data_IF_264246924683
#
_entry.id   IF_264246924683
#
_cell.length_a   1.000
_cell.length_b   1.000
_cell.length_c   1.000
_cell.angle_alpha   90.00
_cell.angle_beta   90.00
_cell.angle_gamma   90.00
#
_symmetry.space_group_name_H-M   'P 1'
#
loop_
_entity.id
_entity.type
_entity.pdbx_description
1 polymer ?
#
# COMPACT_ATOMS: atom_id res chain seq x y z
N UNK A 1 -3.01 15.08 21.82
CA UNK A 1 -2.15 14.30 21.82
C UNK A 1 -1.47 13.99 20.42
N UNK A 2 -0.62 14.69 20.48
CA UNK A 2 0.53 14.33 18.67
C UNK A 2 1.50 13.03 18.89
N UNK A 3 0.93 11.92 17.95
CA UNK A 3 1.97 10.95 18.42
C UNK A 3 3.49 11.19 18.04
N UNK A 4 4.09 11.52 18.62
CA UNK A 4 5.17 11.36 17.77
C UNK A 4 6.02 10.94 16.66
N UNK A 5 6.86 11.73 16.02
CA UNK A 5 7.22 11.32 14.29
C UNK A 5 7.52 9.68 14.14
N UNK A 6 8.67 9.30 15.40
CA UNK A 6 9.11 7.42 16.27
C UNK A 6 7.30 7.17 15.91
N UNK A 7 6.80 7.63 16.81
CA UNK A 7 5.33 6.36 16.68
C UNK A 7 4.36 6.75 15.43
N UNK A 8 4.75 7.06 14.93
CA UNK A 8 3.87 7.52 13.24
C UNK A 8 4.55 6.70 12.49
N UNK A 9 5.67 6.21 12.28
CA UNK A 9 6.50 5.53 11.77
C UNK A 9 6.00 4.14 12.37
N UNK A 10 5.95 3.87 13.03
CA UNK A 10 6.10 2.19 14.08
C UNK A 10 4.64 1.96 13.63
N UNK A 11 3.74 3.10 13.72
CA UNK A 11 2.46 2.64 13.31
C UNK A 11 2.32 2.57 12.17
N UNK A 12 2.82 3.12 10.96
CA UNK A 12 2.77 2.96 9.52
C UNK A 12 3.56 1.42 9.15
N UNK A 13 4.71 1.42 9.61
CA UNK A 13 5.17 0.03 9.15
C UNK A 13 4.28 -0.81 9.84
N UNK A 14 3.75 -1.33 11.12
CA UNK A 14 2.96 -1.94 11.38
C UNK A 14 1.75 -2.12 10.69
N UNK A 15 0.85 -1.11 10.22
CA UNK A 15 -0.08 -1.32 9.54
C UNK A 15 0.41 -2.13 8.16
N UNK A 16 1.03 -1.72 7.22
CA UNK A 16 1.30 -2.39 6.42
C UNK A 16 1.56 -4.00 6.63
N UNK A 17 2.69 -3.97 7.12
CA UNK A 17 2.79 -5.67 7.72
C UNK A 17 1.46 -6.24 7.99
N UNK A 18 0.31 -5.56 8.86
CA UNK A 18 -0.59 -6.56 9.19
C UNK A 18 -1.03 -6.62 7.42
N UNK A 19 -1.49 -5.66 7.04
CA UNK A 19 -2.16 -5.76 5.83
C UNK A 19 -1.24 -6.71 4.52
N UNK A 20 -0.08 -6.73 4.34
CA UNK A 20 0.44 -7.83 4.05
C UNK A 20 0.54 -9.52 3.95
N UNK A 21 1.02 -9.11 5.76
CA UNK A 21 0.35 -10.15 6.23
C UNK A 21 -1.33 -11.23 6.38
N UNK A 22 -2.36 -10.17 6.33
CA UNK A 22 -3.46 -10.65 6.13
C UNK A 22 -3.62 -11.00 4.53
N UNK A 23 -2.51 -10.86 3.99
CA UNK A 23 -3.14 -11.17 2.29
C UNK A 23 -2.41 -12.46 2.05
N UNK A 24 -1.02 -12.62 3.02
CA UNK A 24 -0.92 -13.71 2.67
C UNK A 24 -1.39 -14.60 3.78
N UNK A 25 -1.88 -14.48 4.63
CA UNK A 25 -2.19 -15.58 5.72
C UNK A 25 -3.57 -15.92 5.10
N UNK A 26 -4.79 -15.01 4.52
CA UNK A 26 -5.86 -15.38 3.89
C UNK A 26 -6.14 -15.22 2.88
N UNK A 27 -5.62 -15.45 1.80
CA UNK A 27 -5.78 -15.35 0.60
C UNK A 27 -4.54 -15.83 -0.40
N UNK A 28 -3.73 -16.87 -0.05
CA UNK A 28 -2.12 -17.34 -0.56
C UNK A 28 -2.51 -17.31 -2.30
N UNK A 29 -3.71 -18.03 -2.40
CA UNK A 29 -3.69 -18.46 -4.07
C UNK A 29 -3.83 -17.92 -4.92
N UNK A 30 -4.90 -16.17 -3.90
CA UNK A 30 -5.04 -15.40 -4.71
C UNK A 30 -4.21 -14.32 -5.10
N UNK A 31 -2.99 -14.98 -4.70
CA UNK A 31 -1.62 -13.92 -5.00
C UNK A 31 -1.21 -14.45 -6.06
N UNK A 32 -0.92 -16.02 -6.40
CA UNK A 32 -0.39 -16.75 -7.30
C UNK A 32 -1.44 -15.80 -8.22
N UNK A 33 -2.47 -16.00 -8.88
CA UNK A 33 -3.55 -15.43 -9.74
C UNK A 33 -3.08 -14.08 -10.26
N UNK A 34 -2.79 -13.04 -9.02
CA UNK A 34 -2.83 -11.71 -9.22
C UNK A 34 -1.52 -11.67 -9.96
N UNK A 35 -0.58 -12.24 -9.40
CA UNK A 35 1.38 -12.37 -10.19
C UNK A 35 1.13 -12.72 -11.57
N UNK A 36 0.41 -13.88 -11.81
CA UNK A 36 0.21 -14.73 -13.26
C UNK A 36 -0.20 -13.25 -13.94
N UNK A 37 -1.73 -12.56 -13.44
CA UNK A 37 -2.16 -10.99 -14.43
C UNK A 37 -1.21 -10.15 -14.97
N UNK A 38 -0.11 -9.96 -13.37
CA UNK A 38 0.36 -8.90 -13.61
C UNK A 38 1.79 -9.20 -14.37
N UNK A 39 2.37 -10.69 -14.23
CA UNK A 39 3.17 -10.85 -15.45
C UNK A 39 2.78 -11.30 -17.06
N UNK A 40 1.76 -10.89 -16.98
CA UNK A 40 1.00 -11.07 -18.42
C UNK A 40 1.22 -9.63 -19.06
N UNK A 41 1.14 -8.47 -17.99
CA UNK A 41 0.72 -6.76 -18.37
C UNK A 41 2.11 -6.55 -19.04
N UNK A 42 2.30 -5.48 -19.91
CA UNK A 42 3.66 -4.87 -20.72
C UNK A 42 4.35 -4.23 -19.40
N UNK A 43 5.88 -3.94 -19.50
CA UNK A 43 6.24 -2.90 -18.57
C UNK A 43 5.99 -1.98 -18.43
N UNK A 44 5.27 -0.91 -19.30
CA UNK A 44 4.85 0.40 -19.23
C UNK A 44 3.50 0.35 -18.25
N UNK A 45 2.66 -0.88 -18.88
CA UNK A 45 1.61 -1.19 -17.76
C UNK A 45 1.63 -1.25 -16.29
N UNK A 46 2.71 -2.30 -16.23
CA UNK A 46 2.77 -2.08 -14.61
C UNK A 46 3.71 -0.84 -14.23
N UNK A 47 4.01 -0.21 -14.89
CA UNK A 47 5.21 0.80 -14.41
C UNK A 47 3.85 1.78 -13.89
N UNK A 48 3.04 2.15 -14.40
CA UNK A 48 2.01 3.20 -14.77
C UNK A 48 1.01 2.74 -13.62
N UNK A 49 0.56 1.69 -13.42
CA UNK A 49 -0.35 0.63 -12.33
C UNK A 49 1.16 1.46 -10.79
N UNK A 50 2.02 0.83 -11.08
CA UNK A 50 2.90 1.46 -9.42
C UNK A 50 3.14 3.07 -9.13
N UNK A 51 3.06 3.68 -10.22
CA UNK A 51 2.67 5.38 -10.52
C UNK A 51 1.19 5.90 -10.07
N UNK A 52 0.31 5.07 -10.25
CA UNK A 52 -1.12 5.64 -9.88
C UNK A 52 -1.43 4.61 -8.35
N UNK A 53 -1.04 3.83 -8.21
CA UNK A 53 -0.54 3.32 -6.76
C UNK A 53 0.44 4.41 -5.66
N UNK A 54 1.30 5.27 -6.28
CA UNK A 54 2.11 6.11 -5.53
C UNK A 54 1.32 7.38 -5.71
N UNK A 55 0.65 7.74 -6.50
CA UNK A 55 -0.25 8.83 -6.40
C UNK A 55 -1.18 8.70 -5.55
N UNK A 56 -1.99 7.93 -5.72
CA UNK A 56 -3.10 7.69 -4.80
C UNK A 56 -2.89 7.55 -3.24
N UNK A 57 -1.80 6.66 -2.82
CA UNK A 57 -1.17 6.86 -1.75
C UNK A 57 -1.15 7.80 -0.79
N UNK A 58 0.06 9.06 -1.96
CA UNK A 58 0.33 10.42 -1.73
C UNK A 58 -1.13 10.93 -1.08
N UNK A 59 -1.82 11.21 -1.95
CA UNK A 59 -3.21 11.54 -2.30
C UNK A 59 -4.01 11.67 -0.96
N UNK A 60 -4.08 10.05 -0.48
CA UNK A 60 -4.75 9.62 1.11
C UNK A 60 -3.64 10.52 1.80
N UNK A 61 -2.25 10.10 2.10
CA UNK A 61 -1.74 10.73 3.35
C UNK A 61 -1.86 12.32 3.21
N UNK A 62 -2.24 12.97 2.08
CA UNK A 62 -2.18 14.38 2.27
C UNK A 62 -3.73 14.51 2.52
N UNK A 63 -4.82 14.31 2.33
CA UNK A 63 -6.16 14.25 2.33
C UNK A 63 -6.18 14.22 4.14
N UNK A 64 -5.77 12.86 4.58
CA UNK A 64 -4.99 12.65 5.77
C UNK A 64 -5.02 13.81 7.05
N UNK A 65 -4.09 14.11 6.58
CA UNK A 65 -3.02 15.75 6.68
C UNK A 65 -3.75 17.03 6.98
N UNK A 66 -4.73 16.80 5.73
CA UNK A 66 -6.17 18.38 5.80
C UNK A 66 -6.85 18.24 6.65
N UNK A 67 -7.30 16.68 6.41
CA UNK A 67 -8.61 16.49 8.03
C UNK A 67 -8.23 16.69 9.29
N UNK A 68 -6.29 16.74 9.55
CA UNK A 68 -5.97 16.71 11.08
C UNK A 68 -5.76 17.97 11.35
N UNK A 69 -5.78 18.99 10.54
CA UNK A 69 -5.44 20.51 10.66
C UNK A 69 -6.74 21.45 11.04
#
# INVERSE_FOLDING_TARGET
MTLGPITLIVLAIGLVLTVEGLVLALAPSRIDELLDLIRKMSVEMRRNLGIGGVALGLALIWLAAVLQG
#
